data_IF_230141009274
#
_entry.id   IF_230141009274
#
_cell.length_a   1.000
_cell.length_b   1.000
_cell.length_c   1.000
_cell.angle_alpha   90.00
_cell.angle_beta   90.00
_cell.angle_gamma   90.00
#
_symmetry.space_group_name_H-M   'P 1'
#
loop_
_entity.id
_entity.type
_entity.pdbx_description
1 polymer ?
#
# COMPACT_ATOMS: atom_id res chain seq x y z
N UNK A 1 2.92 42.82 -51.50
CA UNK A 1 2.57 42.48 -50.89
C UNK A 1 1.46 40.85 -50.90
N UNK A 2 2.17 39.74 -50.61
CA UNK A 2 1.41 38.33 -50.71
C UNK A 2 2.44 37.61 -51.47
N UNK A 3 2.56 36.58 -50.33
CA UNK A 3 3.01 34.94 -49.97
C UNK A 3 3.49 34.84 -48.89
N UNK A 4 3.23 34.74 -47.16
CA UNK A 4 3.25 33.82 -46.37
C UNK A 4 2.35 33.52 -45.56
N UNK A 5 1.91 32.61 -46.83
CA UNK A 5 0.76 31.29 -46.47
C UNK A 5 1.05 30.06 -46.01
N UNK A 6 2.38 29.89 -46.75
CA UNK A 6 2.94 28.43 -46.98
C UNK A 6 3.86 27.98 -45.62
N UNK A 7 4.18 28.74 -44.97
CA UNK A 7 4.84 28.40 -43.73
C UNK A 7 4.16 27.80 -42.51
N UNK A 8 2.53 28.42 -42.75
CA UNK A 8 1.59 28.39 -41.21
C UNK A 8 0.96 27.03 -41.49
N UNK A 9 0.78 26.63 -42.73
CA UNK A 9 0.10 25.18 -42.75
C UNK A 9 0.87 24.17 -42.34
N UNK A 10 2.48 24.24 -42.59
CA UNK A 10 3.62 23.28 -41.66
C UNK A 10 3.72 23.36 -40.29
N UNK A 11 4.00 24.44 -40.46
CA UNK A 11 4.17 24.20 -38.13
C UNK A 11 3.06 24.29 -37.83
N UNK A 12 1.70 24.24 -38.49
CA UNK A 12 0.39 23.86 -37.39
C UNK A 12 0.30 22.32 -37.78
N UNK A 13 0.68 21.79 -38.88
CA UNK A 13 0.90 20.04 -38.71
C UNK A 13 1.95 19.42 -37.85
N UNK A 14 2.68 20.36 -37.98
CA UNK A 14 4.24 19.65 -36.53
C UNK A 14 3.53 20.11 -35.34
N UNK A 15 3.29 20.93 -34.87
CA UNK A 15 2.27 21.54 -33.55
C UNK A 15 2.02 20.03 -33.43
N UNK A 16 0.39 19.74 -34.08
CA UNK A 16 -0.67 18.95 -33.99
C UNK A 16 -0.15 17.16 -33.61
N UNK A 17 0.89 17.76 -34.31
CA UNK A 17 1.51 16.10 -34.36
C UNK A 17 2.37 15.89 -33.03
N UNK A 18 2.56 17.23 -31.89
CA UNK A 18 3.45 16.70 -31.05
C UNK A 18 2.38 16.99 -30.24
N UNK A 19 1.16 17.71 -30.10
CA UNK A 19 -0.10 17.59 -29.31
C UNK A 19 -0.46 15.65 -28.89
N UNK A 20 -0.23 15.22 -30.35
CA UNK A 20 -0.67 14.02 -30.29
C UNK A 20 0.13 13.19 -29.26
N UNK A 21 1.15 13.00 -29.70
CA UNK A 21 2.37 12.35 -29.12
C UNK A 21 2.14 12.80 -27.35
N UNK A 22 2.09 13.94 -26.97
CA UNK A 22 2.22 14.06 -25.58
C UNK A 22 0.49 13.75 -24.93
N UNK A 23 -0.56 13.81 -25.96
CA UNK A 23 -1.29 12.86 -25.24
C UNK A 23 -1.50 11.58 -25.30
N UNK A 24 -0.97 10.89 -26.12
CA UNK A 24 -0.74 9.75 -25.55
C UNK A 24 0.33 9.09 -24.80
N UNK A 25 1.23 10.18 -24.19
CA UNK A 25 2.32 9.71 -23.09
C UNK A 25 2.01 10.40 -21.84
N UNK A 26 1.04 11.05 -21.82
CA UNK A 26 0.25 11.35 -20.78
C UNK A 26 -0.65 9.80 -20.74
N UNK A 27 -1.48 9.45 -21.12
CA UNK A 27 -2.64 8.21 -21.07
C UNK A 27 -2.02 7.18 -20.47
N UNK A 28 -0.75 6.71 -21.31
CA UNK A 28 0.21 6.02 -20.69
C UNK A 28 1.08 5.74 -19.27
N UNK A 29 0.67 6.80 -18.65
CA UNK A 29 1.28 6.87 -16.82
C UNK A 29 0.26 7.02 -16.60
N UNK A 30 -0.91 6.26 -16.33
CA UNK A 30 -2.39 6.56 -16.04
C UNK A 30 -1.81 4.76 -15.55
N UNK A 31 -0.82 4.07 -14.56
CA UNK A 31 -0.68 3.25 -13.74
C UNK A 31 -1.89 3.18 -12.88
N UNK A 32 -2.93 2.71 -12.59
CA UNK A 32 -3.70 2.34 -11.58
C UNK A 32 -3.15 2.07 -10.21
N UNK A 33 -2.76 3.25 -9.08
CA UNK A 33 -2.27 2.81 -7.60
C UNK A 33 -2.75 1.80 -7.35
N UNK A 34 -2.24 0.43 -7.39
CA UNK A 34 -2.37 -0.64 -6.96
C UNK A 34 -3.17 -0.44 -5.53
N UNK A 35 -3.55 -0.21 -4.99
CA UNK A 35 -3.72 -0.14 -3.79
C UNK A 35 -3.41 -1.50 -2.93
N UNK A 36 -2.19 -1.73 -2.46
CA UNK A 36 -1.67 -2.88 -1.47
C UNK A 36 -2.51 -3.27 -0.42
N UNK A 37 -3.32 -4.08 -0.50
CA UNK A 37 -4.56 -4.88 0.24
C UNK A 37 -3.13 -5.43 1.11
N UNK A 38 -2.78 -5.00 2.65
CA UNK A 38 -2.30 -5.79 3.81
C UNK A 38 -2.47 -6.79 3.58
N UNK A 39 -1.87 -8.14 4.04
CA UNK A 39 -2.57 -9.19 4.60
C UNK A 39 -2.94 -8.99 6.10
N UNK A 40 -4.32 -9.44 6.22
CA UNK A 40 -4.84 -9.45 7.63
C UNK A 40 -4.91 -11.06 8.17
N UNK A 41 -5.05 -11.20 9.45
CA UNK A 41 -5.43 -12.26 10.04
C UNK A 41 -6.85 -12.08 9.55
N UNK A 42 -7.71 -13.95 9.12
CA UNK A 42 -8.53 -14.04 8.63
C UNK A 42 -9.75 -14.98 9.93
N UNK A 43 -10.97 -14.20 10.05
CA UNK A 43 -11.81 -14.32 11.02
C UNK A 43 -13.25 -14.36 10.33
N UNK A 44 -13.78 -15.08 11.02
CA UNK A 44 -15.24 -15.56 10.62
C UNK A 44 -15.79 -14.21 12.07
N UNK A 45 -16.92 -13.64 11.33
CA UNK A 45 -18.49 -12.83 12.04
C UNK A 45 -19.38 -13.96 12.75
N UNK A 46 -19.76 -14.49 14.27
CA UNK A 46 -20.12 -15.25 14.57
C UNK A 46 -21.82 -14.61 15.05
N UNK A 47 -21.36 -13.33 15.77
CA UNK A 47 -22.51 -12.65 15.81
C UNK A 47 -22.41 -11.18 15.63
N UNK A 48 -23.32 -10.12 15.23
CA UNK A 48 -23.39 -9.06 15.34
C UNK A 48 -23.80 -8.56 16.17
N UNK A 49 -23.49 -7.23 17.30
CA UNK A 49 -24.00 -7.01 18.92
C UNK A 49 -24.15 -5.79 18.14
N UNK A 50 -25.08 -5.08 19.60
CA UNK A 50 -25.53 -3.76 19.06
C UNK A 50 -24.19 -2.69 19.15
N UNK A 51 -24.56 -1.68 18.49
CA UNK A 51 -23.86 -0.66 18.81
C UNK A 51 -22.19 -1.18 17.60
N UNK A 52 -22.51 -1.84 16.65
CA UNK A 52 -21.39 -2.58 15.41
C UNK A 52 -20.07 -3.15 16.02
N UNK A 53 -20.77 -3.44 17.08
CA UNK A 53 -19.56 -4.39 17.87
C UNK A 53 -19.93 -6.26 17.34
N UNK A 54 -18.65 -6.59 16.68
CA UNK A 54 -18.95 -7.80 15.88
C UNK A 54 -18.17 -8.89 17.04
N UNK A 55 -18.72 -10.19 17.63
CA UNK A 55 -17.97 -11.35 18.37
C UNK A 55 -17.46 -12.14 16.84
N UNK A 56 -16.24 -11.87 16.83
CA UNK A 56 -15.20 -12.06 15.78
C UNK A 56 -14.69 -13.99 16.32
N UNK A 57 -14.59 -14.58 15.47
CA UNK A 57 -13.50 -15.80 15.58
C UNK A 57 -12.65 -16.23 14.77
N UNK A 58 -11.36 -16.45 15.23
CA UNK A 58 -9.72 -16.52 14.20
C UNK A 58 -9.86 -17.72 14.04
N UNK A 59 -9.09 -17.82 12.60
CA UNK A 59 -8.81 -19.16 12.53
C UNK A 59 -7.13 -19.26 12.97
N UNK A 60 -7.01 -20.34 13.06
CA UNK A 60 -5.62 -21.16 13.97
C UNK A 60 -4.97 -20.52 12.71
N UNK A 61 -3.85 -19.48 13.61
CA UNK A 61 -2.73 -18.98 13.16
C UNK A 61 -1.35 -18.82 14.04
N UNK A 62 -0.05 -18.86 13.33
CA UNK A 62 1.01 -18.81 14.29
C UNK A 62 1.27 -17.18 14.19
N UNK A 63 1.59 -16.94 15.41
CA UNK A 63 2.30 -15.88 15.78
C UNK A 63 3.32 -15.25 16.11
N UNK A 64 3.75 -14.39 15.95
CA UNK A 64 5.13 -14.18 16.05
C UNK A 64 5.21 -12.86 17.74
N UNK A 65 5.46 -13.62 18.65
CA UNK A 65 5.26 -13.17 19.88
C UNK A 65 6.37 -12.72 20.82
N UNK A 66 6.86 -11.25 21.80
CA UNK A 66 7.14 -10.46 22.57
C UNK A 66 7.00 -10.34 23.68
N UNK A 67 7.28 -11.23 25.13
CA UNK A 67 7.25 -11.04 26.20
C UNK A 67 7.98 -9.97 26.49
N UNK A 68 7.59 -8.48 26.98
CA UNK A 68 8.43 -7.58 27.71
C UNK A 68 7.95 -7.04 28.94
N UNK A 69 8.50 -6.35 29.90
CA UNK A 69 8.20 -5.95 31.17
C UNK A 69 8.33 -4.12 31.04
N UNK A 70 7.68 -3.83 31.23
CA UNK A 70 7.45 -2.03 31.27
C UNK A 70 6.58 -1.43 32.23
N UNK A 71 6.53 -0.53 33.00
CA UNK A 71 5.91 0.57 33.82
C UNK A 71 4.38 1.44 32.95
N UNK A 72 4.96 1.33 31.26
CA UNK A 72 4.50 2.23 30.52
C UNK A 72 3.63 1.17 29.21
N UNK A 73 3.11 1.27 28.61
CA UNK A 73 2.02 0.40 28.03
C UNK A 73 2.93 0.65 26.19
N UNK A 74 3.31 1.96 26.33
CA UNK A 74 3.33 2.41 25.07
C UNK A 74 4.53 2.30 25.17
N UNK A 75 5.60 2.17 25.89
CA UNK A 75 7.02 1.74 26.04
C UNK A 75 7.23 0.09 25.43
N UNK A 76 6.54 -0.77 26.37
CA UNK A 76 6.36 -2.11 25.61
C UNK A 76 6.02 -1.89 23.93
N UNK A 77 4.84 -1.66 23.64
CA UNK A 77 4.27 -1.40 22.09
C UNK A 77 5.78 -1.13 21.67
N UNK A 78 5.87 0.08 21.68
CA UNK A 78 7.13 0.30 20.51
C UNK A 78 8.60 -0.43 20.44
N UNK A 79 9.09 -0.94 22.11
CA UNK A 79 9.84 -1.51 22.09
C UNK A 79 9.94 -3.02 21.73
N UNK A 80 8.39 -3.62 21.90
CA UNK A 80 7.89 -5.01 20.81
C UNK A 80 7.42 -4.75 19.60
N UNK A 81 7.31 -3.48 18.87
CA UNK A 81 6.96 -3.32 17.80
C UNK A 81 8.20 -3.46 16.99
N UNK A 82 9.59 -2.49 17.56
CA UNK A 82 10.87 -2.72 16.56
C UNK A 82 11.11 -4.17 16.78
N UNK A 83 10.92 -5.19 17.57
CA UNK A 83 11.90 -6.39 18.09
C UNK A 83 11.04 -7.37 16.88
N UNK A 84 9.78 -7.15 16.51
CA UNK A 84 9.10 -8.28 15.84
C UNK A 84 9.51 -7.29 14.15
N UNK A 85 9.49 -6.30 14.04
CA UNK A 85 9.66 -5.37 12.81
C UNK A 85 11.04 -6.16 12.39
N UNK A 86 11.85 -6.13 13.11
CA UNK A 86 13.21 -6.42 12.69
C UNK A 86 13.47 -8.22 12.12
N UNK A 87 12.73 -8.99 13.28
CA UNK A 87 12.41 -10.15 12.92
C UNK A 87 11.75 -10.77 11.36
N UNK A 88 10.27 -9.90 11.07
CA UNK A 88 10.06 -10.10 9.96
C UNK A 88 11.43 -9.74 9.19
N UNK A 89 11.42 -8.37 9.03
CA UNK A 89 12.54 -8.06 8.35
C UNK A 89 14.29 -8.66 7.78
N UNK A 90 14.35 -10.12 8.86
CA UNK A 90 14.97 -11.03 8.20
C UNK A 90 16.37 -10.66 9.37
N UNK A 91 15.58 -10.70 10.74
CA UNK A 91 16.75 -10.84 11.68
C UNK A 91 16.21 -11.88 12.41
N UNK A 92 16.32 -13.21 11.78
CA UNK A 92 15.60 -14.68 12.48
C UNK A 92 16.71 -15.97 11.44
N UNK A 93 16.77 -16.75 12.22
CA UNK A 93 17.40 -17.78 12.03
C UNK A 93 18.27 -17.87 10.67
N UNK A 94 17.11 -18.04 9.65
CA UNK A 94 16.78 -18.43 8.55
C UNK A 94 17.20 -17.16 7.43
N UNK A 95 17.66 -15.79 7.90
CA UNK A 95 17.94 -14.22 7.80
C UNK A 95 16.70 -13.60 6.39
N UNK A 96 15.39 -14.62 6.60
CA UNK A 96 14.32 -14.43 5.28
C UNK A 96 13.25 -13.24 5.77
N UNK A 97 13.17 -12.51 4.87
CA UNK A 97 12.42 -11.35 5.30
C UNK A 97 10.67 -12.00 5.16
N UNK A 98 10.05 -11.83 5.68
CA UNK A 98 8.74 -12.04 5.96
C UNK A 98 7.45 -11.12 5.43
N UNK A 99 6.38 -11.03 4.76
CA UNK A 99 5.10 -10.40 4.79
C UNK A 99 4.88 -9.68 6.05
N UNK A 100 4.85 -8.50 6.25
CA UNK A 100 4.25 -7.87 7.70
C UNK A 100 2.69 -7.43 7.33
N UNK A 101 2.34 -8.49 8.05
CA UNK A 101 0.41 -9.02 8.45
C UNK A 101 0.00 -8.04 9.74
N UNK A 102 -0.71 -6.74 9.25
CA UNK A 102 -1.07 -5.74 10.03
C UNK A 102 -2.76 -6.34 10.46
N UNK A 103 -3.02 -6.56 12.00
CA UNK A 103 -3.98 -6.47 12.62
C UNK A 103 -4.22 -5.61 13.31
N UNK A 104 -5.37 -4.35 12.23
CA UNK A 104 -5.91 -3.50 12.78
C UNK A 104 -7.10 -4.00 14.11
N UNK A 105 -7.10 -4.30 14.98
CA UNK A 105 -8.17 -4.07 16.12
C UNK A 105 -8.75 -2.72 16.09
N UNK A 106 -9.95 -2.52 15.53
CA UNK A 106 -11.02 -1.36 15.44
C UNK A 106 -11.59 -1.41 16.82
#
# INVERSE_FOLDING_TARGET
MKHCIICTESVMRIAASFAILFQIFLVSWSVPASEKRHATAAYEVVKELPHHIELRKYKPTTWITNELEAQVMDDVSRAGYWKNHRYIRGSNADSESRELVLTICH
#
